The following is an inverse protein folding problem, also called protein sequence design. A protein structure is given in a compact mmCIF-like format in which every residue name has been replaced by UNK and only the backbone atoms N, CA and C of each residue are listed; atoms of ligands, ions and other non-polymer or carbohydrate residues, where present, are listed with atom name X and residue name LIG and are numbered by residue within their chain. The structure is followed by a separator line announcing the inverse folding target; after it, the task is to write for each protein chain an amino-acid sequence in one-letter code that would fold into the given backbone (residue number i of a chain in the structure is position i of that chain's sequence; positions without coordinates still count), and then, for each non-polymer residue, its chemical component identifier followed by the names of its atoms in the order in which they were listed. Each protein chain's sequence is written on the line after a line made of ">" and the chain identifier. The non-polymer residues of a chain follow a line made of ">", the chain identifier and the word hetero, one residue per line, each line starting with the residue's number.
data_IF_102221521614
#
_entry.id   IF_102221521614
#
_cell.length_a   1.000
_cell.length_b   1.000
_cell.length_c   1.000
_cell.angle_alpha   90.00
_cell.angle_beta   90.00
_cell.angle_gamma   90.00
#
_symmetry.space_group_name_H-M   'P 1'
#
loop_
_entity.id
_entity.type
_entity.pdbx_description
1 polymer ?
#
# COMPACT_ATOMS: atom_id res chain seq x y z
N UNK A 1 -27.62 0.59 29.01
CA UNK A 1 -27.60 0.37 27.45
C UNK A 1 -27.63 -1.53 27.69
N UNK A 2 -28.16 -2.39 27.23
CA UNK A 2 -27.69 -4.16 27.77
C UNK A 2 -26.17 -4.39 27.27
N UNK A 3 -25.49 -4.99 28.09
CA UNK A 3 -24.00 -5.51 28.01
C UNK A 3 -23.66 -5.72 26.40
N UNK A 4 -24.69 -7.00 25.58
CA UNK A 4 -24.70 -7.26 24.54
C UNK A 4 -24.51 -6.04 23.56
N UNK A 5 -25.31 -4.93 23.69
CA UNK A 5 -25.44 -4.28 22.49
C UNK A 5 -23.94 -3.47 22.31
N UNK A 6 -22.96 -2.92 23.44
CA UNK A 6 -22.19 -2.46 23.46
C UNK A 6 -20.83 -3.54 23.49
N UNK A 7 -20.81 -4.50 23.16
CA UNK A 7 -20.13 -5.30 22.94
C UNK A 7 -20.01 -5.66 21.18
N UNK A 8 -20.99 -5.85 20.61
CA UNK A 8 -22.02 -5.69 19.04
C UNK A 8 -21.07 -4.48 18.71
N UNK A 9 -21.16 -3.39 19.05
CA UNK A 9 -20.45 -2.01 18.85
C UNK A 9 -19.15 -1.70 19.10
N UNK A 10 -18.68 -2.50 19.76
CA UNK A 10 -16.89 -2.91 19.96
C UNK A 10 -16.72 -3.17 18.88
N UNK A 11 -17.03 -4.81 18.45
CA UNK A 11 -16.47 -5.58 17.64
C UNK A 11 -16.70 -4.97 16.34
N UNK A 12 -17.61 -4.10 15.85
CA UNK A 12 -17.82 -3.27 14.73
C UNK A 12 -16.78 -2.38 14.63
N UNK A 13 -16.48 -1.16 15.91
CA UNK A 13 -14.94 -0.81 15.58
C UNK A 13 -14.21 -1.31 15.19
N UNK A 14 -13.44 -2.40 16.00
CA UNK A 14 -12.76 -2.94 15.48
C UNK A 14 -12.32 -3.45 14.19
N UNK A 15 -13.60 -3.94 13.37
CA UNK A 15 -13.24 -4.90 12.13
C UNK A 15 -12.95 -3.77 11.00
N UNK A 16 -13.72 -2.04 11.45
CA UNK A 16 -13.60 -0.62 10.37
C UNK A 16 -11.74 -0.34 10.98
N UNK A 17 -11.19 -0.64 11.95
CA UNK A 17 -9.81 -0.02 11.77
C UNK A 17 -9.03 -1.53 11.17
N UNK A 18 -9.39 -2.58 11.01
CA UNK A 18 -8.52 -3.51 9.81
C UNK A 18 -8.28 -2.91 8.88
N UNK A 19 -9.39 -2.35 7.67
CA UNK A 19 -9.39 -1.61 6.78
C UNK A 19 -8.35 -0.59 6.75
N UNK A 20 -7.53 0.01 7.61
CA UNK A 20 -7.12 1.10 7.09
C UNK A 20 -5.61 0.57 6.62
N UNK A 21 -5.31 1.21 5.72
CA UNK A 21 -4.79 1.20 4.19
C UNK A 21 -3.03 0.42 4.57
N UNK A 22 -2.92 -0.54 3.90
CA UNK A 22 -2.07 -1.28 3.50
C UNK A 22 -0.52 -0.61 2.79
N UNK A 23 -0.79 0.81 2.21
CA UNK A 23 0.31 1.47 1.59
C UNK A 23 0.41 0.89 0.34
N UNK A 24 1.68 1.04 -0.71
CA UNK A 24 2.49 0.16 -0.92
C UNK A 24 2.58 -1.22 -1.00
N UNK A 25 2.53 -1.56 0.29
CA UNK A 25 2.58 -3.23 0.87
C UNK A 25 1.49 -4.12 0.22
N UNK A 26 0.04 -3.06 0.02
CA UNK A 26 -1.26 -3.94 -0.32
C UNK A 26 -1.50 -4.14 -1.63
N UNK A 27 -0.35 -3.35 -3.04
CA UNK A 27 -0.11 -3.56 -4.20
C UNK A 27 -0.71 -5.01 -4.76
N UNK A 28 -0.82 -5.37 -5.45
CA UNK A 28 -0.43 -6.94 -6.34
C UNK A 28 0.89 -6.42 -7.03
N UNK A 29 1.60 -7.38 -7.88
CA UNK A 29 2.26 -6.95 -8.24
C UNK A 29 2.16 -6.69 -9.75
N UNK A 30 1.26 -6.66 -10.21
CA UNK A 30 0.58 -6.00 -11.93
C UNK A 30 0.62 -4.86 -11.16
N UNK A 31 -0.02 -4.08 -10.33
CA UNK A 31 -0.23 -2.73 -9.91
C UNK A 31 1.58 -1.85 -9.71
N UNK A 32 1.67 -2.29 -8.90
CA UNK A 32 3.52 -2.26 -8.72
C UNK A 32 4.13 -2.03 -9.71
N UNK A 33 4.61 -3.12 -10.81
CA UNK A 33 4.73 -2.99 -12.13
C UNK A 33 4.09 -1.80 -12.61
N UNK A 34 3.17 -1.68 -13.37
CA UNK A 34 2.71 -0.46 -14.04
C UNK A 34 2.88 1.08 -13.27
N UNK A 35 2.72 1.28 -11.95
CA UNK A 35 3.30 2.46 -11.06
C UNK A 35 4.79 2.39 -11.43
N UNK A 36 5.69 1.46 -11.18
CA UNK A 36 7.31 1.79 -11.70
C UNK A 36 7.51 1.85 -13.07
N UNK A 37 6.42 1.29 -13.92
CA UNK A 37 6.87 1.80 -15.19
C UNK A 37 6.58 3.13 -15.50
N UNK A 38 5.20 3.39 -14.98
CA UNK A 38 5.00 4.63 -15.46
C UNK A 38 6.43 5.95 -14.72
N UNK A 39 6.93 5.72 -13.27
CA UNK A 39 7.79 6.27 -12.81
C UNK A 39 9.35 6.60 -13.91
N UNK A 40 9.79 4.96 -14.78
CA UNK A 40 10.59 5.24 -15.01
C UNK A 40 10.37 5.72 -16.66
N UNK A 41 9.26 5.35 -17.65
CA UNK A 41 9.16 6.23 -18.77
C UNK A 41 8.61 8.01 -18.43
N UNK A 42 8.03 8.07 -17.54
CA UNK A 42 7.25 9.36 -17.64
C UNK A 42 8.38 10.46 -16.55
N UNK A 43 9.45 10.01 -16.16
CA UNK A 43 10.30 11.10 -15.91
C UNK A 43 9.87 12.39 -14.86
N UNK A 44 9.01 12.11 -13.73
CA UNK A 44 7.99 13.18 -13.18
C UNK A 44 9.39 14.08 -12.54
N UNK A 45 8.87 15.48 -13.16
CA UNK A 45 9.72 16.41 -12.11
C UNK A 45 9.20 16.97 -11.26
N UNK A 46 7.77 16.67 -11.16
CA UNK A 46 6.73 17.35 -9.47
C UNK A 46 7.47 17.16 -8.56
N UNK A 47 7.57 17.59 -7.28
CA UNK A 47 8.40 16.61 -6.21
C UNK A 47 7.69 15.66 -5.41
N UNK A 48 6.31 16.13 -5.47
CA UNK A 48 5.36 15.12 -5.00
C UNK A 48 5.24 13.87 -5.79
N UNK A 49 5.49 13.86 -7.05
CA UNK A 49 5.32 12.79 -7.69
C UNK A 49 7.19 11.87 -7.76
N UNK A 50 8.24 12.34 -8.14
CA UNK A 50 9.80 11.95 -7.53
C UNK A 50 9.80 11.46 -6.07
N UNK A 51 9.12 12.03 -5.46
CA UNK A 51 8.57 11.34 -3.57
C UNK A 51 7.92 9.56 -3.69
N UNK A 52 6.66 9.60 -5.07
CA UNK A 52 5.66 8.50 -5.03
C UNK A 52 6.96 7.87 -5.51
N UNK A 53 7.55 7.93 -7.17
CA UNK A 53 8.45 7.43 -7.34
C UNK A 53 9.60 6.74 -6.64
N UNK A 54 10.29 7.08 -5.63
CA UNK A 54 11.45 7.00 -4.81
C UNK A 54 10.46 5.59 -4.04
N UNK A 55 9.36 6.14 -3.23
CA UNK A 55 8.78 5.30 -2.43
C UNK A 55 8.43 3.67 -3.74
N UNK A 56 8.00 3.71 -4.55
CA UNK A 56 7.34 2.48 -5.50
C UNK A 56 8.57 1.50 -5.38
N UNK A 57 10.14 2.39 -6.14
CA UNK A 57 11.70 1.73 -6.21
C UNK A 57 12.21 1.31 -5.05
N UNK A 58 11.17 1.57 -3.44
CA UNK A 58 12.26 1.05 -2.11
C UNK A 58 10.85 -0.39 -2.30
N UNK A 59 9.94 -0.14 -2.36
CA UNK A 59 9.17 -1.48 -2.32
C UNK A 59 9.42 -2.30 -3.51
N UNK A 60 9.88 -2.24 -4.75
CA UNK A 60 10.10 -2.68 -5.42
C UNK A 60 11.44 -4.10 -4.69
N UNK A 61 12.63 -3.13 -4.36
CA UNK A 61 14.03 -3.69 -3.89
C UNK A 61 13.86 -4.28 -2.30
N UNK A 62 12.46 -4.12 -1.47
CA UNK A 62 12.41 -4.75 -0.92
C UNK A 62 12.24 -5.99 -0.81
N UNK A 63 10.91 -6.05 -2.44
CA UNK A 63 10.11 -7.20 -2.37
C UNK A 63 11.45 -7.68 -2.85
N UNK A 64 12.28 -7.61 -3.53
CA UNK A 64 13.40 -8.32 -4.07
C UNK A 64 13.93 -9.02 -3.00
N UNK A 65 14.60 -8.35 -2.15
CA UNK A 65 15.14 -8.93 -0.99
C UNK A 65 14.31 -10.40 -0.44
N UNK A 66 13.29 -10.16 -0.50
CA UNK A 66 11.85 -11.51 0.12
C UNK A 66 11.88 -12.57 -1.16
N UNK A 67 12.30 -12.46 -2.04
CA UNK A 67 12.46 -13.14 -3.68
C UNK A 67 11.30 -12.95 -4.78
N UNK A 68 10.46 -12.09 -4.59
CA UNK A 68 9.94 -11.45 -5.29
C UNK A 68 10.32 -10.13 -6.35
N UNK A 69 10.46 -10.73 -7.89
CA UNK A 69 11.26 -9.69 -9.02
C UNK A 69 10.13 -9.21 -9.44
N UNK A 70 8.96 -8.93 -9.18
CA UNK A 70 7.46 -8.25 -10.04
C UNK A 70 8.46 -7.44 -11.13
N UNK A 71 9.14 -6.02 -9.86
CA UNK A 71 9.73 -5.14 -10.69
C UNK A 71 11.12 -5.53 -10.40
#
# INVERSE_FOLDING_TARGET
>A
MKPTRLFALIILCAFSLAACDKGLRGLSNQELVAKNDACVMGNPTAPGKVTACENIKKECERRRKDGNYAC
#
